data_IF_360757717933
#
_entry.id   IF_360757717933
#
_cell.length_a   1.000
_cell.length_b   1.000
_cell.length_c   1.000
_cell.angle_alpha   90.00
_cell.angle_beta   90.00
_cell.angle_gamma   90.00
#
_symmetry.space_group_name_H-M   'P 1'
#
loop_
_entity.id
_entity.type
_entity.pdbx_description
1 polymer ?
#
# COMPACT_ATOMS: atom_id res chain seq x y z
N UNK A 1 7.42 -14.37 -12.96
CA UNK A 1 7.31 -13.71 -11.41
C UNK A 1 6.63 -14.58 -10.13
N UNK A 2 7.10 -13.77 -9.37
CA UNK A 2 7.34 -14.70 -7.80
C UNK A 2 6.12 -15.05 -7.28
N UNK A 3 4.78 -14.37 -7.83
CA UNK A 3 3.25 -15.01 -7.66
C UNK A 3 2.38 -15.06 -8.55
N UNK A 4 3.29 -15.48 -9.42
CA UNK A 4 2.17 -16.67 -10.91
C UNK A 4 2.00 -17.84 -10.35
N UNK A 5 2.72 -18.42 -9.37
CA UNK A 5 2.20 -19.70 -8.32
C UNK A 5 1.24 -19.42 -7.44
N UNK A 6 0.68 -18.39 -6.99
CA UNK A 6 -0.04 -18.29 -5.91
C UNK A 6 -1.44 -18.44 -6.35
N UNK A 7 -2.11 -19.06 -5.25
CA UNK A 7 -3.83 -20.04 -5.33
C UNK A 7 -4.81 -19.62 -4.02
N UNK A 8 -6.06 -19.39 -4.37
CA UNK A 8 -6.82 -20.11 -3.45
C UNK A 8 -6.26 -20.73 -2.39
N UNK A 9 -6.82 -19.56 -1.09
CA UNK A 9 -6.29 -20.47 0.14
C UNK A 9 -4.94 -19.55 0.25
N UNK A 10 -4.31 -19.30 -0.47
CA UNK A 10 -2.78 -18.93 0.25
C UNK A 10 -3.01 -17.34 0.71
N UNK A 11 -1.98 -17.12 1.35
CA UNK A 11 -2.15 -15.91 2.46
C UNK A 11 -0.63 -14.94 1.71
N UNK A 12 -0.93 -13.44 1.05
CA UNK A 12 0.27 -12.96 0.67
C UNK A 12 0.33 -11.39 1.07
N UNK A 13 1.08 -11.18 1.69
CA UNK A 13 1.39 -10.09 2.54
C UNK A 13 2.49 -9.19 1.41
N UNK A 14 2.68 -7.77 1.51
CA UNK A 14 2.67 -6.21 0.70
C UNK A 14 3.21 -5.88 1.88
N UNK A 15 4.75 -5.28 1.53
CA UNK A 15 5.12 -4.16 2.17
C UNK A 15 6.01 -3.26 1.31
N UNK A 16 5.65 -2.71 0.57
CA UNK A 16 6.59 -1.86 -0.80
C UNK A 16 7.40 -1.06 -0.34
N UNK A 17 8.06 0.10 -1.26
CA UNK A 17 8.56 1.56 -0.61
C UNK A 17 7.13 2.13 -0.43
N UNK A 18 7.14 2.99 0.77
CA UNK A 18 5.82 3.50 1.10
C UNK A 18 5.42 5.36 0.03
N UNK A 19 4.26 5.00 -0.21
CA UNK A 19 3.77 6.55 -0.83
C UNK A 19 4.22 7.45 -0.04
N UNK A 20 4.62 8.86 -0.52
CA UNK A 20 4.75 10.05 0.58
C UNK A 20 3.99 10.69 0.71
N UNK A 21 3.76 10.93 2.00
CA UNK A 21 2.23 12.02 2.78
C UNK A 21 2.45 13.46 2.05
N UNK A 22 3.02 13.96 1.58
CA UNK A 22 3.03 15.31 1.13
C UNK A 22 3.88 15.09 -0.42
N UNK A 23 2.84 15.91 -1.10
CA UNK A 23 3.30 16.19 -3.03
C UNK A 23 4.59 17.39 -2.51
N UNK A 24 5.30 17.99 -1.38
CA UNK A 24 6.67 18.64 -1.12
C UNK A 24 7.57 17.83 -0.85
N UNK A 25 7.08 16.65 -0.40
CA UNK A 25 8.07 15.26 0.04
C UNK A 25 8.36 14.36 -1.09
N UNK A 26 7.41 14.81 -2.25
CA UNK A 26 7.04 14.06 -3.36
C UNK A 26 8.73 15.33 -4.43
N UNK A 27 8.80 16.19 -4.40
CA UNK A 27 9.47 17.00 -4.97
C UNK A 27 10.64 16.86 -4.56
N UNK A 28 11.24 16.07 -3.93
CA UNK A 28 12.79 15.74 -3.50
C UNK A 28 13.42 14.40 -4.46
N UNK A 29 12.22 13.55 -4.78
CA UNK A 29 12.02 12.27 -4.99
C UNK A 29 12.41 12.15 -6.54
N UNK A 30 12.23 13.09 -7.48
CA UNK A 30 12.06 12.93 -8.82
C UNK A 30 13.88 12.48 -9.45
N UNK A 31 14.19 11.51 -8.35
CA UNK A 31 14.92 10.65 -8.92
C UNK A 31 14.57 9.49 -9.34
N UNK A 32 15.45 9.01 -10.51
CA UNK A 32 14.88 7.83 -11.34
C UNK A 32 15.27 6.52 -11.16
N UNK A 33 15.53 6.45 -9.52
CA UNK A 33 15.27 5.04 -8.86
C UNK A 33 14.58 4.61 -7.86
N UNK A 34 13.06 5.78 -7.60
CA UNK A 34 12.27 5.06 -6.18
C UNK A 34 11.29 4.31 -7.10
N UNK A 35 10.13 3.89 -6.04
CA UNK A 35 8.91 3.57 -6.33
C UNK A 35 7.82 4.54 -6.53
N UNK A 36 7.40 4.39 -7.72
CA UNK A 36 6.95 5.31 -8.65
C UNK A 36 5.39 5.41 -8.45
N UNK A 37 4.65 6.95 -8.74
CA UNK A 37 2.72 6.57 -8.47
C UNK A 37 2.80 5.66 -9.43
N UNK A 38 3.22 4.90 -10.75
CA UNK A 38 2.96 4.07 -11.48
C UNK A 38 3.41 2.60 -10.97
N UNK A 39 4.10 2.52 -9.86
CA UNK A 39 4.53 1.20 -9.64
C UNK A 39 3.85 1.19 -7.86
N UNK A 40 3.22 1.69 -7.80
CA UNK A 40 1.88 1.73 -6.80
C UNK A 40 0.57 0.85 -7.44
N UNK A 41 0.24 2.11 -8.46
CA UNK A 41 -0.44 1.76 -9.39
C UNK A 41 -0.76 -0.07 -9.96
N UNK A 42 1.11 -0.33 -10.27
CA UNK A 42 0.83 -1.68 -11.11
C UNK A 42 0.90 -2.63 -10.01
N UNK A 43 1.10 -2.21 -8.38
CA UNK A 43 1.25 -3.45 -7.31
C UNK A 43 -0.80 -3.05 -7.02
N UNK A 44 -1.40 -2.23 -6.81
CA UNK A 44 -3.09 -2.32 -6.78
C UNK A 44 -3.60 -3.29 -7.74
N UNK A 45 -2.60 -3.32 -9.06
CA UNK A 45 -3.25 -4.14 -10.12
C UNK A 45 -3.35 -5.72 -9.53
N UNK A 46 -1.81 -5.87 -9.33
CA UNK A 46 -1.52 -6.83 -8.50
C UNK A 46 -2.44 -7.65 -7.74
N UNK A 47 -2.25 -6.87 -6.30
CA UNK A 47 -2.90 -6.94 -5.36
C UNK A 47 -4.54 -7.17 -5.57
N UNK A 48 -5.45 -6.98 -6.63
CA UNK A 48 -7.02 -6.95 -7.26
C UNK A 48 -6.86 -8.60 -7.96
N UNK A 49 -5.53 -8.84 -8.49
CA UNK A 49 -5.42 -9.83 -9.40
C UNK A 49 -5.66 -11.23 -8.05
N UNK A 50 -4.78 -11.11 -7.51
CA UNK A 50 -4.88 -12.10 -6.49
C UNK A 50 -6.01 -12.38 -5.34
N UNK A 51 -6.67 -10.95 -5.08
CA UNK A 51 -8.02 -10.95 -4.09
C UNK A 51 -8.83 -11.59 -4.90
N UNK A 52 -9.06 -11.57 -6.33
CA UNK A 52 -9.82 -11.91 -7.66
C UNK A 52 -9.84 -13.89 -7.22
N UNK A 53 -8.06 -13.80 -7.45
CA UNK A 53 -8.16 -15.09 -7.23
C UNK A 53 -8.53 -16.38 -6.67
N UNK A 54 -8.90 -14.95 -5.21
CA UNK A 54 -9.49 -16.03 -3.87
C UNK A 54 -8.21 -16.43 -2.80
N UNK A 55 -7.00 -15.42 -3.11
CA UNK A 55 -6.03 -15.34 -2.37
C UNK A 55 -6.50 -14.49 -0.79
N UNK A 56 -5.88 -14.73 -0.01
CA UNK A 56 -5.84 -13.76 1.17
C UNK A 56 -4.78 -12.55 0.91
N UNK A 57 -5.13 -11.40 0.96
CA UNK A 57 -4.15 -10.09 0.68
C UNK A 57 -3.72 -9.96 1.86
N UNK A 58 -2.58 -8.82 2.52
CA UNK A 58 -2.33 -7.44 3.24
C UNK A 58 -1.81 -6.90 2.50
N UNK A 59 -1.49 -5.86 2.58
CA UNK A 59 -0.54 -4.60 2.58
C UNK A 59 -0.81 -3.61 3.08
N UNK A 60 0.29 -3.22 3.85
CA UNK A 60 0.97 -2.22 4.54
C UNK A 60 1.34 -0.99 4.10
N UNK A 61 0.79 0.12 3.64
CA UNK A 61 1.70 1.82 3.10
C UNK A 61 1.08 2.58 3.62
N UNK A 62 1.73 3.73 3.43
CA UNK A 62 1.10 4.84 4.56
C UNK A 62 0.11 5.71 4.24
N UNK A 63 -0.93 6.23 4.73
CA UNK A 63 -2.16 7.48 4.59
C UNK A 63 -1.84 7.87 3.54
N UNK A 64 -1.39 7.88 2.42
CA UNK A 64 -1.19 9.40 1.62
C UNK A 64 -2.50 9.23 0.26
N UNK A 65 -2.73 10.27 0.12
CA UNK A 65 -4.18 10.33 -0.25
C UNK A 65 -4.27 9.68 -1.99
N UNK A 66 -2.91 9.23 -2.67
CA UNK A 66 -3.13 8.27 -3.49
C UNK A 66 -2.69 6.87 -2.98
N UNK A 67 -3.20 6.68 -2.05
CA UNK A 67 -3.35 5.12 -1.68
C UNK A 67 -4.71 5.13 -1.42
N UNK A 68 -5.15 6.04 -0.76
CA UNK A 68 -6.70 5.86 -0.36
C UNK A 68 -7.26 5.97 -1.59
N UNK A 69 -7.14 6.84 -3.15
CA UNK A 69 -7.45 6.75 -4.09
C UNK A 69 -7.44 5.62 -4.62
N UNK A 70 -6.39 4.51 -4.37
CA UNK A 70 -5.96 3.32 -4.93
C UNK A 70 -6.88 2.29 -4.74
N UNK A 71 -7.28 2.17 -3.21
CA UNK A 71 -7.99 1.67 -2.61
C UNK A 71 -9.30 1.21 -1.93
N UNK A 72 -9.14 2.69 -1.62
CA UNK A 72 -10.79 3.00 -0.97
C UNK A 72 -11.83 3.57 -1.27
N UNK A 73 -11.42 4.25 -2.60
CA UNK A 73 -11.90 4.46 -4.09
C UNK A 73 -11.80 4.15 -4.72
N UNK A 74 -11.16 3.23 -5.25
CA UNK A 74 -11.26 2.71 -6.75
C UNK A 74 -12.03 1.56 -6.67
N UNK A 75 -13.15 1.31 -7.64
CA UNK A 75 -14.03 0.28 -8.17
C UNK A 75 -13.76 -0.74 -8.17
N UNK A 76 -12.36 -1.16 -8.33
CA UNK A 76 -12.02 -2.79 -8.82
C UNK A 76 -11.35 -3.43 -7.43
N UNK A 77 -10.88 -2.64 -6.62
CA UNK A 77 -10.05 -2.74 -5.29
C UNK A 77 -11.53 -3.42 -4.55
N UNK A 78 -12.39 -2.72 -4.12
CA UNK A 78 -13.11 -2.79 -3.75
C UNK A 78 -14.46 -4.25 -4.03
N UNK A 79 -14.28 -4.13 -5.55
CA UNK A 79 -15.19 -5.36 -6.41
C UNK A 79 -14.45 -6.55 -5.60
N UNK A 80 -12.78 -6.15 -5.94
CA UNK A 80 -12.40 -7.73 -5.06
C UNK A 80 -12.15 -7.90 -3.78
N UNK A 81 -13.01 -7.08 -2.88
CA UNK A 81 -13.47 -7.10 -1.41
C UNK A 81 -12.26 -6.47 -0.09
N UNK A 82 -11.07 -5.66 -1.07
CA UNK A 82 -10.42 -5.34 -0.57
C UNK A 82 -10.97 -3.70 0.31
N UNK A 83 -10.70 -3.58 1.80
CA UNK A 83 -10.54 -2.18 2.58
C UNK A 83 -9.49 -1.78 2.87
N UNK A 84 -9.69 -0.65 3.16
CA UNK A 84 -7.93 0.04 3.40
C UNK A 84 -8.87 0.27 5.25
N UNK A 85 -7.85 0.19 6.07
CA UNK A 85 -8.25 0.31 7.61
C UNK A 85 -6.91 1.69 8.02
N UNK A 86 -6.94 2.75 8.21
CA UNK A 86 -6.16 3.49 8.70
C UNK A 86 -5.93 2.36 10.07
N UNK A 87 -4.60 2.60 10.62
CA UNK A 87 -3.92 2.01 11.95
C UNK A 87 -2.66 3.11 12.14
N UNK A 88 -2.91 3.68 13.56
CA UNK A 88 -1.89 4.35 14.27
C UNK A 88 -0.39 3.58 14.24
N UNK A 89 0.19 3.76 13.48
CA UNK A 89 1.73 3.46 13.60
C UNK A 89 2.66 4.27 14.43
N UNK A 90 3.60 3.68 14.92
CA UNK A 90 4.35 4.05 16.12
C UNK A 90 5.35 3.96 15.01
N UNK A 91 5.97 4.68 14.22
CA UNK A 91 7.68 5.11 13.96
C UNK A 91 8.83 4.65 15.25
N UNK A 92 8.73 4.02 15.70
CA UNK A 92 9.96 3.99 16.45
C UNK A 92 11.78 4.28 16.07
N UNK A 93 11.74 3.99 14.78
CA UNK A 93 12.76 4.40 13.91
C UNK A 93 12.71 5.79 13.12
N UNK A 94 13.06 7.48 13.77
CA UNK A 94 13.15 8.31 12.96
C UNK A 94 14.36 9.30 13.97
N UNK A 95 15.58 9.32 13.20
CA UNK A 95 16.87 10.32 14.09
C UNK A 95 16.79 11.49 14.35
N UNK A 96 15.34 12.30 14.42
CA UNK A 96 14.97 13.53 14.31
C UNK A 96 14.19 13.41 15.43
N UNK A 97 14.14 13.93 16.94
CA UNK A 97 13.53 13.44 18.08
C UNK A 97 11.79 14.39 17.95
N UNK A 98 11.87 15.37 16.99
CA UNK A 98 10.78 16.59 16.95
C UNK A 98 9.39 15.62 16.34
N UNK A 99 9.89 14.55 15.10
CA UNK A 99 9.29 14.27 13.91
C UNK A 99 7.96 12.44 15.17
N UNK A 100 8.25 12.50 16.06
CA UNK A 100 7.82 11.35 17.34
C UNK A 100 5.95 11.85 17.42
N UNK A 101 5.26 11.50 15.99
CA UNK A 101 3.98 11.49 16.17
C UNK A 101 3.52 9.98 15.75
N UNK A 102 2.50 9.46 16.04
CA UNK A 102 1.90 8.97 15.40
C UNK A 102 1.28 8.70 14.14
N UNK A 103 2.13 8.03 12.78
CA UNK A 103 1.47 8.24 11.80
C UNK A 103 0.78 7.48 11.15
N UNK A 104 -0.59 7.92 10.64
CA UNK A 104 -1.50 6.96 9.99
C UNK A 104 -0.89 6.15 8.84
N UNK A 105 -1.33 5.31 8.77
CA UNK A 105 -0.87 3.75 8.21
C UNK A 105 -2.09 3.11 7.47
N UNK A 106 -2.40 2.88 6.41
CA UNK A 106 -3.65 2.17 5.45
C UNK A 106 -3.19 0.45 5.97
N UNK A 107 -3.69 -0.76 6.56
CA UNK A 107 -4.00 -1.93 5.85
C UNK A 107 -4.92 -1.67 5.07
N UNK A 108 -4.46 -2.84 3.92
CA UNK A 108 -5.46 -2.95 2.91
C UNK A 108 -5.58 -5.10 2.65
N UNK A 109 -6.89 -5.09 3.41
CA UNK A 109 -7.17 -6.49 3.12
C UNK A 109 -8.12 -6.97 2.77
N UNK A 110 -7.93 -8.37 2.10
CA UNK A 110 -9.75 -8.51 1.89
C UNK A 110 -10.30 -9.97 2.64
N UNK A 111 -9.32 -10.08 3.79
CA UNK A 111 -9.92 -10.99 5.43
C UNK A 111 -10.78 -10.25 6.34
#
# INVERSE_FOLDING_TARGET
>A
MALEGARRGDFVYFDPPYAPLSATANFRSYTAEGFTAGDQKRLQQVVVQLARRGCAVLLSNSSAPEIEQLYEHHTDARRAGLKARRVKARRAINSKASSRGAVDEFLITNI
#
